data_IF_659284431527
#
_entry.id   IF_659284431527
#
_cell.length_a   1.000
_cell.length_b   1.000
_cell.length_c   1.000
_cell.angle_alpha   90.00
_cell.angle_beta   90.00
_cell.angle_gamma   90.00
#
_symmetry.space_group_name_H-M   'P 1'
#
loop_
_entity.id
_entity.type
_entity.pdbx_description
1 polymer ?
#
# COMPACT_ATOMS: atom_id res chain seq x y z
N UNK A 1 -2.98 5.79 -19.53
CA UNK A 1 -2.16 5.55 -18.80
C UNK A 1 -1.74 4.31 -18.17
N UNK A 2 -1.30 2.69 -18.17
CA UNK A 2 -0.74 1.92 -17.97
C UNK A 2 -0.60 1.98 -16.63
N UNK A 3 -1.81 1.79 -15.62
CA UNK A 3 -1.47 1.37 -13.77
C UNK A 3 -0.49 0.64 -14.26
N UNK A 4 0.51 0.96 -12.96
CA UNK A 4 2.00 0.14 -13.04
C UNK A 4 0.06 -0.75 -11.49
N UNK A 5 0.94 -2.52 -11.41
CA UNK A 5 0.38 -3.12 -11.27
C UNK A 5 1.00 -3.11 -9.42
N UNK A 6 -0.11 -2.74 -8.48
CA UNK A 6 0.08 -2.95 -6.98
C UNK A 6 1.07 -3.91 -6.53
N UNK A 7 2.27 -3.69 -5.64
CA UNK A 7 2.68 -4.80 -4.99
C UNK A 7 2.15 -5.62 -4.37
N UNK A 8 2.78 -7.35 -3.83
CA UNK A 8 2.64 -7.78 -3.21
C UNK A 8 1.76 -7.47 -1.57
N UNK A 9 2.60 -6.51 -0.98
CA UNK A 9 2.02 -5.86 0.15
C UNK A 9 1.65 -5.00 0.01
N UNK A 10 1.31 -4.01 -0.93
CA UNK A 10 -0.20 -3.30 -1.30
C UNK A 10 -0.88 -3.90 -1.82
N UNK A 11 -1.15 -5.16 -2.42
CA UNK A 11 -2.01 -5.66 -2.63
C UNK A 11 -3.08 -6.73 -1.16
N UNK A 12 -2.01 -7.04 -0.16
CA UNK A 12 -3.04 -7.92 1.06
C UNK A 12 -3.24 -6.52 2.00
N UNK A 13 -2.75 -5.45 1.61
CA UNK A 13 -3.07 -3.97 2.25
C UNK A 13 -4.20 -3.49 2.45
N UNK A 14 -4.07 -3.85 1.21
CA UNK A 14 -5.69 -3.12 0.51
C UNK A 14 -6.61 -4.49 0.86
N UNK A 15 -6.52 -5.33 0.80
CA UNK A 15 -7.40 -6.71 1.71
C UNK A 15 -7.80 -6.38 2.52
N UNK A 16 -7.05 -6.14 3.96
CA UNK A 16 -7.25 -5.74 5.28
C UNK A 16 -7.59 -4.65 5.30
N UNK A 17 -7.44 -3.45 4.41
CA UNK A 17 -8.25 -2.13 4.41
C UNK A 17 -9.99 -1.98 3.90
N UNK A 18 -10.19 -3.03 2.58
CA UNK A 18 -11.51 -3.59 2.89
C UNK A 18 -12.08 -4.32 4.01
N UNK A 19 -11.24 -5.22 4.22
CA UNK A 19 -12.11 -6.28 5.58
C UNK A 19 -12.49 -4.91 6.72
N UNK A 20 -11.50 -4.33 7.17
CA UNK A 20 -11.81 -3.67 7.96
C UNK A 20 -13.15 -2.66 7.50
N UNK A 21 -13.18 -2.11 6.69
CA UNK A 21 -14.28 -1.44 6.22
C UNK A 21 -15.79 -1.88 6.53
N UNK A 22 -15.44 -3.61 5.76
CA UNK A 22 -16.67 -3.77 6.38
C UNK A 22 -17.32 -4.38 7.49
N UNK A 23 -16.26 -4.53 8.39
CA UNK A 23 -16.28 -4.78 9.82
C UNK A 23 -16.81 -3.36 10.66
N UNK A 24 -15.97 -2.58 10.32
CA UNK A 24 -17.10 -0.90 10.42
C UNK A 24 -18.43 -0.34 10.22
N UNK A 25 -18.84 -0.96 8.38
CA UNK A 25 -19.49 -0.42 7.90
C UNK A 25 -20.66 -1.32 7.43
N UNK A 26 -20.55 -2.78 7.85
CA UNK A 26 -21.18 -3.71 6.95
C UNK A 26 -21.05 -4.26 5.59
N UNK A 27 -22.16 -5.43 5.27
CA UNK A 27 -21.59 -5.46 4.04
C UNK A 27 -21.47 -4.29 2.54
N UNK A 28 -20.22 -4.86 2.07
CA UNK A 28 -20.38 -3.73 0.52
C UNK A 28 -21.20 -4.46 -0.23
N UNK A 29 -21.58 -3.65 -1.11
CA UNK A 29 -22.04 -4.46 -2.60
C UNK A 29 -21.32 -5.02 -3.39
N UNK A 30 -21.10 -6.03 -3.60
CA UNK A 30 -19.67 -6.66 -4.22
C UNK A 30 -20.36 -7.84 -5.37
N UNK A 31 -21.63 -8.08 -5.44
CA UNK A 31 -21.60 -9.03 -6.18
C UNK A 31 -20.54 -8.80 -7.71
N UNK A 32 -20.70 -7.68 -8.28
CA UNK A 32 -19.94 -7.98 -9.81
C UNK A 32 -18.51 -7.94 -9.33
N UNK A 33 -18.12 -8.06 -8.31
CA UNK A 33 -16.52 -8.10 -7.40
C UNK A 33 -16.37 -9.23 -7.38
N UNK A 34 -17.82 -10.53 -6.65
CA UNK A 34 -17.55 -11.43 -6.16
C UNK A 34 -17.28 -12.39 -7.65
N UNK A 35 -18.41 -12.25 -8.49
CA UNK A 35 -18.50 -12.72 -10.33
C UNK A 35 -16.91 -12.84 -10.36
N UNK A 36 -16.62 -11.52 -11.00
CA UNK A 36 -15.60 -11.41 -11.76
C UNK A 36 -14.13 -12.56 -10.62
N UNK A 37 -13.98 -12.26 -9.73
CA UNK A 37 -13.31 -13.17 -8.65
C UNK A 37 -13.26 -14.68 -8.31
N UNK A 38 -14.57 -15.19 -8.69
CA UNK A 38 -15.13 -16.04 -9.47
C UNK A 38 -14.37 -16.80 -10.65
N UNK A 39 -14.53 -16.42 -11.71
CA UNK A 39 -13.99 -16.32 -12.94
C UNK A 39 -12.87 -16.41 -13.26
N UNK A 40 -12.12 -15.40 -12.13
CA UNK A 40 -10.14 -15.55 -12.06
C UNK A 40 -9.91 -17.10 -11.84
N UNK A 41 -10.74 -17.71 -10.80
CA UNK A 41 -10.33 -18.65 -10.44
C UNK A 41 -9.53 -18.83 -8.83
N UNK A 42 -8.94 -20.17 -8.92
CA UNK A 42 -7.40 -20.21 -7.74
C UNK A 42 -8.21 -20.37 -6.40
N UNK A 43 -8.20 -20.25 -5.53
CA UNK A 43 -8.16 -20.76 -3.96
C UNK A 43 -8.68 -19.77 -3.33
N UNK A 44 -9.25 -19.48 -1.87
CA UNK A 44 -10.50 -18.67 -1.14
C UNK A 44 -9.18 -17.12 -1.57
N UNK A 45 -8.02 -17.55 -1.22
CA UNK A 45 -7.07 -16.24 -0.93
C UNK A 45 -7.29 -15.40 -1.89
N UNK A 46 -6.98 -16.04 -3.14
CA UNK A 46 -6.62 -15.46 -4.78
C UNK A 46 -7.92 -14.73 -4.60
N UNK A 47 -9.06 -15.50 -4.65
CA UNK A 47 -10.60 -15.08 -5.16
C UNK A 47 -11.29 -13.71 -4.21
N UNK A 48 -10.34 -13.86 -2.91
CA UNK A 48 -10.59 -13.13 -1.80
C UNK A 48 -9.88 -11.44 -2.14
N UNK A 49 -8.92 -11.82 -2.55
CA UNK A 49 -7.60 -10.96 -2.85
C UNK A 49 -7.97 -9.89 -4.15
N UNK A 50 -8.58 -10.89 -5.23
CA UNK A 50 -8.94 -10.18 -6.60
C UNK A 50 -10.24 -9.21 -6.15
N UNK A 51 -11.30 -9.75 -5.77
CA UNK A 51 -12.55 -9.19 -4.92
C UNK A 51 -12.21 -7.64 -4.22
N UNK A 52 -11.77 -7.85 -3.60
CA UNK A 52 -10.99 -6.77 -2.51
C UNK A 52 -10.38 -5.71 -3.45
N UNK A 53 -9.93 -6.00 -4.17
CA UNK A 53 -8.63 -5.30 -5.35
C UNK A 53 -9.61 -4.23 -6.17
N UNK A 54 -11.09 -4.91 -6.53
CA UNK A 54 -12.17 -4.35 -7.29
C UNK A 54 -12.42 -3.65 -6.86
N UNK A 55 -13.02 -3.82 -5.29
CA UNK A 55 -13.73 -3.29 -4.36
C UNK A 55 -12.81 -1.45 -4.04
N UNK A 56 -11.34 -1.91 -3.69
CA UNK A 56 -10.55 -0.83 -3.63
C UNK A 56 -10.40 0.02 -4.56
N UNK A 57 -9.99 -0.31 -5.77
CA UNK A 57 -10.13 0.67 -7.34
C UNK A 57 -11.92 1.23 -6.85
N UNK A 58 -12.73 0.70 -6.99
CA UNK A 58 -13.90 1.00 -7.65
C UNK A 58 -14.21 2.30 -6.61
N UNK A 59 -13.73 2.05 -5.04
CA UNK A 59 -13.96 2.86 -4.26
C UNK A 59 -12.94 3.64 -3.46
N UNK A 60 -12.08 4.12 -4.57
CA UNK A 60 -10.70 4.87 -4.48
C UNK A 60 -9.56 4.92 -3.48
N UNK A 61 -10.10 3.81 -2.95
CA UNK A 61 -8.53 2.99 -1.85
C UNK A 61 -7.51 3.20 -2.49
N UNK A 62 -7.54 2.70 -3.64
CA UNK A 62 -5.98 2.32 -4.64
C UNK A 62 -5.32 3.84 -4.85
N UNK A 63 -5.62 4.63 -5.53
CA UNK A 63 -5.51 5.99 -5.54
C UNK A 63 -5.24 6.53 -4.06
N UNK A 64 -6.19 6.81 -3.22
CA UNK A 64 -5.72 6.96 -1.81
C UNK A 64 -4.17 6.70 -1.37
N UNK A 65 -4.24 5.13 -1.21
CA UNK A 65 -3.21 4.65 -1.26
C UNK A 65 -1.74 4.93 -1.67
N UNK A 66 -2.02 5.21 -2.72
CA UNK A 66 -0.62 5.79 -3.93
C UNK A 66 -0.31 7.04 -3.48
N UNK A 67 -1.17 8.22 -2.73
CA UNK A 67 -0.83 9.46 -2.34
C UNK A 67 -0.45 9.15 -1.31
N UNK A 68 -0.88 8.01 -0.49
CA UNK A 68 -0.12 8.04 1.01
C UNK A 68 0.81 7.72 1.26
N UNK A 69 1.61 6.73 0.04
CA UNK A 69 3.00 5.82 -0.05
C UNK A 69 3.79 7.40 -0.34
N UNK A 70 3.30 7.59 -1.13
CA UNK A 70 4.10 9.53 -1.40
C UNK A 70 3.89 10.23 -0.55
N UNK A 71 3.31 10.27 -0.18
CA UNK A 71 3.50 11.16 0.87
C UNK A 71 4.49 10.60 2.29
N UNK A 72 4.60 9.38 2.32
CA UNK A 72 5.09 8.34 3.68
C UNK A 72 6.88 9.05 2.98
N UNK A 73 6.73 8.66 1.41
CA UNK A 73 8.13 8.55 0.71
C UNK A 73 8.46 10.39 1.32
N UNK A 74 8.05 11.18 0.75
CA UNK A 74 8.64 12.76 1.01
C UNK A 74 8.82 12.88 2.61
N UNK A 75 8.24 12.80 3.40
CA UNK A 75 8.21 12.47 4.57
C UNK A 75 9.80 12.27 4.99
N UNK A 76 9.82 11.26 4.46
CA UNK A 76 11.26 10.11 4.74
C UNK A 76 12.46 10.84 4.01
N UNK A 77 12.43 11.40 2.65
CA UNK A 77 13.44 12.26 2.49
C UNK A 77 13.40 13.24 3.04
N UNK A 78 12.33 13.87 3.64
CA UNK A 78 12.54 15.25 4.64
C UNK A 78 13.58 14.85 6.05
N UNK A 79 13.34 13.72 6.78
CA UNK A 79 13.53 12.75 7.86
C UNK A 79 15.32 12.61 7.28
N UNK A 80 15.32 11.87 6.31
CA UNK A 80 16.89 11.67 5.88
C UNK A 80 17.87 13.30 5.44
N UNK A 81 17.33 13.99 4.81
CA UNK A 81 18.02 15.30 4.55
C UNK A 81 18.30 15.99 6.15
N UNK A 82 16.97 16.04 7.28
CA UNK A 82 17.43 16.24 8.52
C UNK A 82 18.46 15.88 8.80
N UNK A 83 18.28 14.23 9.03
CA UNK A 83 19.82 13.09 9.66
C UNK A 83 20.84 13.77 9.02
N UNK A 84 20.73 14.14 8.24
CA UNK A 84 21.94 14.54 7.35
C UNK A 84 23.23 15.68 7.86
N UNK A 85 21.98 16.84 8.02
CA UNK A 85 22.64 17.68 8.25
C UNK A 85 22.55 18.04 9.71
N UNK A 86 21.89 17.32 10.38
CA UNK A 86 22.14 17.34 11.95
C UNK A 86 23.45 16.65 12.27
N UNK A 87 23.51 15.68 11.90
CA UNK A 87 24.96 14.88 12.40
C UNK A 87 26.19 15.37 11.78
N UNK A 88 25.71 16.14 10.28
CA UNK A 88 27.43 17.01 10.22
C UNK A 88 27.38 18.19 11.01
N UNK A 89 25.80 18.84 11.57
CA UNK A 89 26.30 20.20 12.59
C UNK A 89 26.62 19.54 13.74
N UNK A 90 26.50 18.26 14.26
CA UNK A 90 27.23 17.98 15.34
C UNK A 90 28.07 17.53 15.41
N UNK A 91 29.08 17.45 14.09
CA UNK A 91 30.35 17.45 14.33
C UNK A 91 31.26 18.66 14.06
N UNK A 92 30.49 19.29 13.43
CA UNK A 92 30.86 21.07 13.44
C UNK A 92 30.46 21.22 15.16
N UNK A 93 30.01 21.12 15.66
CA UNK A 93 29.90 21.69 16.87
C UNK A 93 30.39 21.25 18.06
N UNK A 94 30.70 19.75 17.62
CA UNK A 94 31.98 18.99 18.83
C UNK A 94 33.48 19.51 18.82
N UNK A 95 33.78 20.13 17.38
CA UNK A 95 34.83 19.77 16.78
C UNK A 95 35.57 21.80 16.91
N UNK A 96 34.41 22.13 17.04
CA UNK A 96 34.36 23.91 16.51
C UNK A 96 35.11 24.08 15.29
N UNK A 97 35.64 25.61 15.64
CA UNK A 97 36.10 26.08 14.28
C UNK A 97 38.00 26.22 14.21
N UNK A 98 38.25 25.02 15.62
CA UNK A 98 39.99 25.07 15.39
C UNK A 98 40.70 26.08 16.29
N UNK A 99 39.96 27.29 16.57
CA UNK A 99 40.47 28.25 17.72
C UNK A 99 40.82 28.02 18.79
N UNK A 100 39.62 27.21 19.79
CA UNK A 100 39.80 26.75 21.20
C UNK A 100 40.36 25.28 20.79
N UNK A 101 41.00 24.39 21.81
CA UNK A 101 40.90 23.07 21.67
C UNK A 101 39.49 23.19 21.62
N UNK A 102 39.36 21.22 21.57
CA UNK A 102 38.24 20.72 21.38
C UNK A 102 38.28 19.87 22.99
N UNK A 103 37.24 20.09 23.85
CA UNK A 103 37.21 19.25 24.68
C UNK A 103 36.72 17.89 24.62
N UNK A 104 37.75 16.87 24.36
CA UNK A 104 37.16 15.71 24.29
C UNK A 104 35.78 14.48 24.80
N UNK A 105 35.31 15.01 25.80
CA UNK A 105 33.93 14.44 26.60
C UNK A 105 32.75 15.27 25.89
N UNK A 106 33.35 16.48 25.68
CA UNK A 106 32.04 17.37 25.03
C UNK A 106 31.93 16.91 23.51
N UNK A 107 32.93 16.91 23.21
CA UNK A 107 32.50 16.18 21.87
C UNK A 107 32.13 14.59 21.59
N UNK A 108 32.22 13.90 22.37
CA UNK A 108 31.80 12.36 23.12
C UNK A 108 30.37 12.53 23.07
N UNK A 109 30.13 13.90 24.07
CA UNK A 109 28.35 13.79 24.26
C UNK A 109 28.09 14.13 23.49
N UNK A 110 28.47 15.29 22.70
CA UNK A 110 27.85 15.72 21.52
C UNK A 110 27.48 15.06 20.61
N UNK A 111 28.26 14.35 20.23
CA UNK A 111 28.49 13.07 19.07
C UNK A 111 27.64 12.02 19.33
N UNK A 112 27.66 11.19 20.69
CA UNK A 112 27.23 10.03 20.92
C UNK A 112 26.25 10.10 22.03
N UNK A 113 25.98 11.22 23.14
CA UNK A 113 25.07 11.16 24.14
C UNK A 113 23.80 11.07 23.65
N UNK A 114 23.29 11.88 22.83
CA UNK A 114 21.42 11.49 22.40
C UNK A 114 21.41 10.33 21.39
N UNK A 115 22.44 9.97 21.18
CA UNK A 115 22.53 8.40 20.33
C UNK A 115 22.29 7.44 21.31
N UNK A 116 22.86 7.34 22.32
CA UNK A 116 22.74 6.22 23.51
C UNK A 116 21.10 6.17 24.15
N UNK A 117 21.18 7.64 24.67
CA UNK A 117 19.97 7.62 25.04
C UNK A 117 18.20 7.36 24.51
N UNK A 118 18.89 7.64 22.88
CA UNK A 118 17.59 6.31 22.58
C UNK A 118 18.02 5.66 21.99
N UNK A 119 19.06 4.75 21.93
CA UNK A 119 19.45 3.53 21.89
C UNK A 119 19.02 2.78 23.19
N UNK A 120 19.54 3.14 24.41
CA UNK A 120 18.80 2.40 25.49
C UNK A 120 17.59 2.32 25.50
N UNK A 121 16.58 4.08 25.39
CA UNK A 121 15.42 4.02 25.02
C UNK A 121 14.51 3.00 24.08
N UNK A 122 15.34 2.55 23.14
CA UNK A 122 14.97 1.73 22.13
C UNK A 122 14.93 0.45 22.24
N UNK A 123 16.31 -0.07 23.21
CA UNK A 123 16.20 -1.56 23.57
C UNK A 123 15.48 -1.70 24.55
N UNK A 124 14.80 -0.86 25.95
CA UNK A 124 14.23 -1.23 26.41
C UNK A 124 12.29 -1.62 25.86
N UNK A 125 12.28 -0.42 24.94
CA UNK A 125 10.65 -0.40 24.02
C UNK A 125 10.66 -1.39 23.47
N UNK A 126 11.96 -2.37 23.03
CA UNK A 126 12.24 -3.09 22.20
C UNK A 126 11.60 -4.73 23.51
N UNK A 127 12.43 -4.84 24.69
CA UNK A 127 11.89 -5.56 25.49
C UNK A 127 10.84 -5.87 26.20
N UNK A 128 10.28 -4.35 26.66
CA UNK A 128 9.21 -4.15 27.49
C UNK A 128 7.50 -4.98 26.67
N UNK A 129 7.61 -5.95 25.76
CA UNK A 129 6.52 -6.33 25.53
C UNK A 129 5.94 -5.03 24.33
N UNK A 130 4.73 -5.78 23.45
CA UNK A 130 4.15 -4.64 22.52
C UNK A 130 2.91 -4.27 23.03
N UNK A 131 2.80 -3.68 24.36
CA UNK A 131 1.79 -3.00 25.12
C UNK A 131 2.03 -1.53 25.08
N UNK A 132 3.33 -0.89 25.13
CA UNK A 132 3.85 0.25 24.61
C UNK A 132 3.57 0.85 23.39
N UNK A 133 4.08 0.04 22.36
CA UNK A 133 3.75 0.16 21.10
C UNK A 133 2.26 -0.01 20.71
N UNK A 134 1.26 -0.84 21.46
CA UNK A 134 -0.16 -0.60 21.65
C UNK A 134 -0.39 0.40 21.87
N UNK A 135 -0.25 1.03 22.83
CA UNK A 135 -0.52 2.40 23.57
C UNK A 135 0.17 3.54 22.43
N UNK A 136 1.41 3.75 21.44
CA UNK A 136 1.58 4.66 20.53
C UNK A 136 0.71 4.37 19.37
N UNK A 137 0.03 2.92 18.99
CA UNK A 137 -0.61 2.40 18.04
C UNK A 137 -2.14 3.10 18.07
N UNK A 138 -2.47 3.17 19.62
CA UNK A 138 -4.06 3.49 20.15
C UNK A 138 -4.17 5.19 19.70
N UNK A 139 -3.10 5.93 20.11
CA UNK A 139 -3.02 7.40 20.35
C UNK A 139 -2.75 7.86 18.70
N UNK A 140 -2.15 6.76 17.55
CA UNK A 140 -1.65 7.39 16.54
C UNK A 140 -3.15 7.06 15.99
N UNK A 141 -3.99 6.13 16.05
CA UNK A 141 -5.32 5.82 15.55
C UNK A 141 -5.78 6.70 15.63
N UNK A 142 -6.49 7.39 17.25
CA UNK A 142 -7.03 8.25 17.59
C UNK A 142 -6.69 10.03 17.25
N UNK A 143 -5.58 10.04 16.75
CA UNK A 143 -5.06 11.24 16.16
C UNK A 143 -5.22 11.14 15.06
N UNK A 144 -5.07 9.75 14.03
CA UNK A 144 -5.24 9.96 12.22
C UNK A 144 -7.06 9.87 12.15
N UNK A 145 -7.78 9.01 13.43
CA UNK A 145 -9.50 9.76 13.17
C UNK A 145 -9.65 10.80 13.68
N UNK A 146 -8.76 11.68 14.28
CA UNK A 146 -9.08 13.38 13.99
C UNK A 146 -9.04 14.10 12.56
N UNK A 147 -7.95 13.23 12.32
CA UNK A 147 -7.37 14.42 11.27
C UNK A 147 -7.37 13.70 9.65
N UNK A 148 -7.97 12.30 9.72
CA UNK A 148 -8.67 11.63 8.45
C UNK A 148 -9.91 12.35 7.73
N UNK A 149 -9.36 13.47 7.09
CA UNK A 149 -10.22 13.66 6.10
C UNK A 149 -10.71 13.51 5.09
N UNK A 150 -10.09 12.36 4.73
CA UNK A 150 -10.58 11.25 3.63
C UNK A 150 -10.89 10.10 3.79
N UNK A 151 -12.30 9.81 3.42
CA UNK A 151 -13.47 8.89 4.43
C UNK A 151 -12.34 7.50 3.71
N UNK A 152 -11.94 7.55 1.91
CA UNK A 152 -11.00 6.32 1.22
C UNK A 152 -9.62 6.38 1.56
N UNK A 153 -9.29 7.03 2.72
CA UNK A 153 -8.03 6.65 3.48
C UNK A 153 -7.99 5.83 4.57
N UNK A 154 -9.20 6.52 5.59
CA UNK A 154 -9.26 6.02 6.82
C UNK A 154 -9.18 4.67 7.07
N UNK A 155 -9.29 3.66 6.60
CA UNK A 155 -8.57 2.48 7.01
C UNK A 155 -7.82 2.19 6.46
N UNK A 156 -7.00 2.79 5.78
CA UNK A 156 -5.09 2.43 5.00
C UNK A 156 -4.26 2.32 6.67
N UNK A 157 -4.15 3.58 7.40
CA UNK A 157 -3.31 3.17 8.37
C UNK A 157 -3.50 2.03 9.39
N UNK A 158 -4.82 1.69 9.95
CA UNK A 158 -5.24 0.84 10.59
C UNK A 158 -5.31 -0.95 9.99
N UNK A 159 -4.99 -0.76 8.62
CA UNK A 159 -4.82 -2.00 7.87
C UNK A 159 -3.41 -2.64 7.95
N UNK A 160 -2.41 -1.38 7.88
CA UNK A 160 -1.12 -1.45 7.58
C UNK A 160 -0.50 -2.16 8.85
N UNK A 161 -0.95 -1.71 9.96
CA UNK A 161 -0.79 -2.08 11.30
C UNK A 161 -1.06 -3.37 11.54
N UNK A 162 -2.46 -3.96 11.61
CA UNK A 162 -3.32 -5.02 12.04
C UNK A 162 -2.35 -6.51 10.73
N UNK A 163 -2.08 -5.79 9.55
CA UNK A 163 -1.33 -6.52 8.95
C UNK A 163 -0.08 -7.25 9.03
N UNK A 164 0.89 -6.11 9.52
CA UNK A 164 2.36 -6.18 9.78
C UNK A 164 2.01 -7.10 11.29
N UNK A 165 1.02 -6.55 12.27
CA UNK A 165 1.26 -7.31 13.58
C UNK A 165 1.36 -8.56 13.91
N UNK A 166 0.43 -9.35 12.51
CA UNK A 166 0.37 -10.66 12.39
C UNK A 166 2.00 -11.43 12.50
N UNK A 167 3.14 -10.61 11.81
CA UNK A 167 4.00 -11.33 11.86
C UNK A 167 4.99 -10.28 12.73
N UNK A 168 4.51 -9.77 13.68
CA UNK A 168 5.15 -8.86 14.31
C UNK A 168 5.89 -7.64 13.87
N UNK A 169 6.04 -7.80 12.53
CA UNK A 169 6.60 -6.71 11.86
C UNK A 169 6.79 -4.88 12.00
N UNK A 170 5.62 -4.60 12.84
CA UNK A 170 6.24 -3.15 13.37
C UNK A 170 7.37 -2.97 13.75
N UNK A 171 7.66 -3.33 14.69
CA UNK A 171 8.82 -3.03 15.34
C UNK A 171 10.38 -3.13 14.40
N UNK A 172 9.85 -4.74 13.48
CA UNK A 172 11.53 -4.53 12.72
C UNK A 172 10.92 -3.01 12.02
N UNK A 173 10.30 -2.58 10.96
CA UNK A 173 9.83 -1.76 10.38
C UNK A 173 9.90 -0.12 10.61
N UNK A 174 9.43 0.15 12.25
CA UNK A 174 10.22 1.10 13.17
C UNK A 174 11.95 1.40 13.05
N UNK A 175 12.33 -0.11 14.25
CA UNK A 175 13.72 -0.20 13.93
C UNK A 175 14.60 -0.15 12.66
N UNK A 176 14.27 -0.77 11.42
CA UNK A 176 14.70 0.07 10.31
C UNK A 176 14.81 1.59 9.92
N UNK A 177 13.64 2.25 10.25
CA UNK A 177 13.61 3.66 10.12
C UNK A 177 14.31 4.25 11.18
N UNK A 178 14.40 3.92 12.52
CA UNK A 178 15.04 4.74 13.74
C UNK A 178 16.83 4.79 13.37
N UNK A 179 17.08 3.18 13.02
CA UNK A 179 18.48 2.82 12.75
C UNK A 179 19.40 3.18 11.90
N UNK A 180 18.54 3.31 10.57
CA UNK A 180 18.71 3.92 9.54
C UNK A 180 18.85 5.37 9.39
N UNK A 181 18.49 6.34 10.06
CA UNK A 181 18.34 7.73 10.57
C UNK A 181 19.61 7.88 11.44
N UNK A 182 19.80 6.93 12.37
CA UNK A 182 20.95 7.16 13.29
C UNK A 182 22.37 6.73 12.14
N UNK A 183 22.09 6.25 11.15
CA UNK A 183 23.43 5.59 10.47
C UNK A 183 23.40 6.68 9.73
N UNK A 184 22.57 7.58 8.54
CA UNK A 184 22.45 8.83 8.01
C UNK A 184 23.96 9.37 8.86
N UNK A 185 22.79 9.80 9.96
CA UNK A 185 23.38 11.39 10.68
C UNK A 185 24.66 10.86 11.78
N UNK A 186 25.07 9.57 12.00
CA UNK A 186 26.23 9.51 12.15
C UNK A 186 27.69 9.00 11.13
N UNK A 187 27.13 8.85 10.03
CA UNK A 187 28.05 8.63 9.09
C UNK A 187 28.26 10.22 8.65
N UNK A 188 27.49 10.64 8.33
CA UNK A 188 27.35 12.53 8.36
C UNK A 188 28.34 12.81 9.21
N UNK A 189 27.90 12.64 10.70
CA UNK A 189 29.02 13.43 11.37
C UNK A 189 30.77 12.72 11.47
N UNK A 190 30.23 11.64 11.37
CA UNK A 190 32.10 10.72 10.69
C UNK A 190 32.74 11.54 9.41
N UNK A 191 31.81 11.90 8.25
CA UNK A 191 32.45 12.16 7.20
C UNK A 191 32.89 13.55 7.35
N UNK A 192 32.01 14.62 8.01
CA UNK A 192 32.22 16.19 8.43
C UNK A 192 33.62 16.23 9.17
N UNK A 193 33.71 15.44 10.22
CA UNK A 193 34.53 15.52 11.36
C UNK A 193 36.11 15.13 10.58
N UNK A 194 35.95 14.00 9.42
CA UNK A 194 36.74 13.85 8.87
C UNK A 194 37.86 14.72 8.14
N UNK A 195 36.72 15.29 7.28
CA UNK A 195 36.98 16.45 6.55
C UNK A 195 37.44 17.51 7.52
N UNK A 196 36.96 18.35 8.76
CA UNK A 196 37.71 19.18 9.70
C UNK A 196 39.11 19.05 10.21
N UNK A 197 38.93 17.29 10.76
CA UNK A 197 40.38 16.72 10.77
C UNK A 197 41.44 16.89 9.97
N UNK A 198 41.11 16.57 8.64
CA UNK A 198 41.81 16.50 7.59
C UNK A 198 42.41 18.22 7.17
N UNK A 199 41.72 19.23 7.42
CA UNK A 199 41.64 20.42 6.65
C UNK A 199 42.16 21.58 8.14
N UNK A 200 42.07 21.01 8.82
CA UNK A 200 42.14 21.75 10.10
C UNK A 200 43.07 21.24 11.49
N UNK A 201 43.86 21.73 12.32
CA UNK A 201 44.71 21.67 13.13
C UNK A 201 43.77 21.60 14.41
N UNK A 202 43.39 19.87 15.21
CA UNK A 202 42.65 20.69 16.45
C UNK A 202 43.84 20.12 17.40
N UNK A 203 43.97 21.09 18.85
CA UNK A 203 44.59 20.54 19.86
C UNK A 203 43.63 19.64 20.45
N UNK A 204 43.50 19.05 21.63
CA UNK A 204 42.60 17.84 22.23
C UNK A 204 42.88 18.40 23.65
N UNK A 205 42.01 18.63 24.71
CA UNK A 205 42.35 18.68 25.83
C UNK A 205 41.35 17.69 26.84
N UNK A 206 41.19 17.60 28.13
CA UNK A 206 39.70 16.96 29.10
C UNK A 206 40.05 18.03 30.36
N UNK A 207 39.24 18.98 30.23
CA UNK A 207 39.15 20.24 31.19
C UNK A 207 37.61 19.28 31.99
N UNK A 208 38.00 19.11 33.02
CA UNK A 208 36.56 18.55 34.27
C UNK A 208 37.33 19.28 35.87
N UNK A 209 36.35 19.66 36.42
CA UNK A 209 36.52 19.85 37.74
C UNK A 209 36.26 19.06 38.78
N UNK A 210 35.43 17.51 38.20
CA UNK A 210 34.62 16.38 39.06
C UNK A 210 35.66 15.39 39.21
N UNK A 211 35.97 15.21 38.05
CA UNK A 211 36.83 13.85 37.75
C UNK A 211 38.63 13.92 37.81
N UNK A 212 38.85 13.25 38.49
CA UNK A 212 40.45 12.56 38.65
C UNK A 212 41.07 12.53 37.64
N UNK A 213 41.95 12.62 37.29
CA UNK A 213 42.83 12.25 36.14
C UNK A 213 42.96 10.49 35.94
N UNK A 214 43.19 10.03 36.75
CA UNK A 214 43.14 8.42 36.98
C UNK A 214 42.02 7.78 36.55
N UNK A 215 40.44 8.41 36.58
CA UNK A 215 39.54 8.33 36.46
C UNK A 215 38.99 8.78 34.71
N UNK A 216 39.96 9.58 34.30
CA UNK A 216 39.93 9.80 32.82
C UNK A 216 40.73 8.86 32.19
N UNK A 217 42.15 8.58 32.76
CA UNK A 217 42.96 7.56 31.98
C UNK A 217 41.80 6.35 31.76
N UNK A 218 41.52 5.31 32.93
CA UNK A 218 40.32 4.45 33.17
C UNK A 218 39.32 4.12 31.71
N UNK A 219 38.67 5.63 31.87
CA UNK A 219 37.60 5.88 30.64
C UNK A 219 37.83 5.84 29.09
N UNK A 220 39.00 6.59 29.15
CA UNK A 220 39.71 6.75 27.96
C UNK A 220 40.31 5.51 27.59
N UNK A 221 41.36 4.17 27.99
CA UNK A 221 41.23 3.34 27.65
C UNK A 221 40.06 2.19 27.40
N UNK A 222 39.08 2.49 28.50
CA UNK A 222 38.10 1.14 28.29
C UNK A 222 37.38 1.78 27.13
N UNK A 223 36.96 3.00 26.87
CA UNK A 223 36.32 3.23 25.43
C UNK A 223 37.22 2.93 24.33
N UNK A 224 38.39 3.20 24.50
CA UNK A 224 39.70 2.61 23.56
C UNK A 224 39.71 1.18 23.30
N UNK A 225 39.55 0.55 24.18
CA UNK A 225 39.33 -1.08 23.74
C UNK A 225 39.28 -1.75 22.47
N UNK A 226 37.96 -1.48 21.97
CA UNK A 226 37.19 -2.00 21.67
C UNK A 226 38.08 -1.55 19.97
N UNK A 227 38.18 0.14 19.80
CA UNK A 227 38.59 0.48 18.59
C UNK A 227 40.28 0.10 18.48
N UNK A 228 40.67 0.03 19.61
CA UNK A 228 42.15 -0.02 19.16
C UNK A 228 42.56 -1.79 18.75
N UNK A 229 41.41 -2.54 18.80
CA UNK A 229 41.45 -3.97 18.49
C UNK A 229 41.12 -3.88 17.19
N UNK A 230 40.80 -2.82 16.13
CA UNK A 230 40.28 -2.82 15.13
C UNK A 230 41.40 -1.56 14.17
N UNK A 231 42.92 -1.25 15.19
CA UNK A 231 44.01 -0.19 14.30
C UNK A 231 43.68 0.81 14.99
N UNK A 232 42.62 1.43 15.84
CA UNK A 232 42.70 2.90 16.00
C UNK A 232 43.47 3.10 17.22
N UNK A 233 44.26 4.21 16.81
CA UNK A 233 45.36 4.56 18.11
C UNK A 233 44.42 4.99 19.36
N UNK A 234 45.67 4.90 20.30
CA UNK A 234 44.90 5.33 22.04
C UNK A 234 45.82 6.10 22.64
N UNK A 235 45.98 7.20 22.77
CA UNK A 235 46.19 7.86 23.88
C UNK A 235 46.98 7.00 25.24
N UNK A 236 48.17 6.88 25.40
CA UNK A 236 48.44 6.40 26.74
C UNK A 236 48.55 6.93 28.09
N UNK A 237 48.65 6.45 29.02
CA UNK A 237 48.29 7.33 30.29
C UNK A 237 49.39 8.99 30.56
N UNK A 238 50.55 8.92 30.10
CA UNK A 238 51.38 10.29 30.02
C UNK A 238 50.59 11.58 29.31
N UNK A 239 50.20 10.97 27.89
CA UNK A 239 49.77 11.84 27.07
C UNK A 239 48.41 12.08 27.72
N UNK A 240 47.47 11.44 28.16
CA UNK A 240 45.85 11.72 28.75
C UNK A 240 46.33 12.40 30.05
N UNK A 241 47.27 11.79 30.63
CA UNK A 241 47.61 12.92 32.01
C UNK A 241 48.01 14.82 31.47
N UNK A 242 48.58 14.63 30.85
CA UNK A 242 49.00 15.50 29.89
C UNK A 242 48.33 16.68 29.47
N UNK A 243 47.30 15.81 28.66
CA UNK A 243 46.13 16.88 28.00
C UNK A 243 45.06 17.12 28.95
N UNK A 244 45.06 17.21 30.62
CA UNK A 244 44.38 17.62 31.36
C UNK A 244 45.12 18.38 32.10
N UNK A 245 46.54 18.65 32.32
CA UNK A 245 46.80 19.90 32.39
C UNK A 245 47.01 20.86 32.05
N UNK A 246 47.48 20.99 30.53
CA UNK A 246 47.34 21.81 29.41
C UNK A 246 47.49 21.28 28.53
N UNK A 247 46.87 22.12 27.22
CA UNK A 247 46.88 21.54 25.66
C UNK A 247 49.03 21.33 25.18
N UNK A 248 48.65 19.99 24.81
CA UNK A 248 50.26 19.37 24.19
C UNK A 248 50.26 19.58 22.92
N UNK A 249 51.26 20.41 22.25
CA UNK A 249 51.53 21.12 21.17
C UNK A 249 52.18 19.54 20.61
N UNK A 250 51.95 18.49 20.28
CA UNK A 250 52.50 17.26 19.76
C UNK A 250 51.55 17.00 18.72
N UNK A 251 52.13 16.73 17.66
CA UNK A 251 51.41 16.23 16.20
C UNK A 251 51.50 14.64 16.23
N UNK A 252 51.68 13.77 16.99
CA UNK A 252 51.39 12.44 17.63
C UNK A 252 50.57 12.38 18.64
N UNK A 253 50.56 13.40 19.71
CA UNK A 253 49.41 13.60 20.53
C UNK A 253 48.10 13.77 19.90
N UNK A 254 48.15 14.84 18.57
CA UNK A 254 47.09 15.27 18.36
C UNK A 254 46.36 14.07 17.07
N UNK A 255 46.95 13.26 16.75
CA UNK A 255 46.69 11.82 15.60
C UNK A 255 46.24 10.94 17.15
N UNK A 256 47.09 10.93 17.80
CA UNK A 256 46.60 9.56 18.74
C UNK A 256 44.69 10.00 19.15
N UNK A 257 44.78 11.84 19.72
CA UNK A 257 43.09 11.67 20.30
C UNK A 257 42.24 12.25 18.90
N UNK A 258 42.58 12.40 17.83
CA UNK A 258 41.91 12.26 16.63
C UNK A 258 41.54 10.92 16.21
N UNK A 259 42.30 9.92 16.33
CA UNK A 259 42.10 8.81 15.84
C UNK A 259 41.30 7.97 16.72
N UNK A 260 41.58 8.36 18.33
CA UNK A 260 40.39 7.57 19.06
C UNK A 260 39.23 8.10 19.05
N UNK A 261 38.76 9.11 18.55
CA UNK A 261 37.44 9.87 19.01
C UNK A 261 37.07 9.31 17.33
N UNK A 262 37.58 8.89 16.54
CA UNK A 262 36.92 8.56 15.29
C UNK A 262 36.71 7.04 15.31
N UNK A 263 37.84 6.66 16.24
CA UNK A 263 37.29 5.29 16.40
C UNK A 263 36.58 4.93 17.32
N UNK A 264 36.13 5.85 18.19
CA UNK A 264 34.69 5.90 19.34
C UNK A 264 33.63 5.86 18.75
N UNK A 265 33.37 6.99 17.37
CA UNK A 265 32.54 7.09 16.64
C UNK A 265 31.77 6.06 15.89
N UNK A 266 33.28 6.01 15.17
CA UNK A 266 33.03 4.49 14.03
C UNK A 266 32.18 3.13 14.53
N UNK A 267 33.06 2.91 16.15
CA UNK A 267 32.42 1.64 16.21
C UNK A 267 31.20 1.46 16.97
N UNK A 268 30.95 2.98 18.66
CA UNK A 268 29.76 2.87 19.16
C UNK A 268 28.83 3.50 18.18
N UNK A 269 29.00 4.46 17.99
CA UNK A 269 28.16 4.91 16.98
C UNK A 269 27.60 4.04 15.23
N UNK A 270 28.26 4.36 14.76
CA UNK A 270 28.13 4.03 13.32
C UNK A 270 27.93 2.67 13.25
N UNK A 271 29.09 1.32 13.16
CA UNK A 271 28.84 -0.22 13.11
C UNK A 271 27.90 -0.65 13.78
N UNK A 272 27.29 -0.18 14.99
CA UNK A 272 26.62 -0.60 16.36
C UNK A 272 25.01 -0.22 15.70
N UNK A 273 24.60 0.93 15.02
CA UNK A 273 23.84 1.30 14.34
C UNK A 273 23.77 0.57 13.15
N UNK A 274 24.28 0.30 12.25
CA UNK A 274 24.54 -0.40 11.07
C UNK A 274 24.10 -1.82 11.27
N UNK A 275 24.86 -2.34 12.29
CA UNK A 275 24.37 -3.99 12.73
C UNK A 275 23.29 -3.93 13.00
N UNK A 276 22.51 -2.71 13.88
CA UNK A 276 21.34 -3.17 14.11
C UNK A 276 20.03 -2.66 12.66
N UNK A 277 20.56 -2.18 12.48
CA UNK A 277 19.56 -1.89 11.01
C UNK A 277 19.58 -3.25 10.32
N UNK A 278 20.55 -3.98 9.89
CA UNK A 278 20.92 -5.00 9.34
C UNK A 278 20.35 -6.05 9.82
N UNK A 279 20.01 -6.25 10.72
CA UNK A 279 18.98 -6.75 11.62
C UNK A 279 17.86 -6.97 11.45
N UNK A 280 17.23 -5.59 11.29
CA UNK A 280 15.87 -4.98 11.54
C UNK A 280 15.40 -5.17 9.99
N UNK A 281 16.26 -4.91 8.92
CA UNK A 281 16.36 -5.26 7.57
C UNK A 281 16.07 -6.58 7.10
N UNK A 282 17.02 -7.28 7.97
CA UNK A 282 16.92 -9.45 7.68
C UNK A 282 15.49 -9.64 7.91
N UNK A 283 15.18 -8.98 9.42
CA UNK A 283 13.46 -9.38 9.82
C UNK A 283 12.53 -9.18 9.31
N UNK A 284 12.54 -7.99 8.58
CA UNK A 284 11.56 -7.42 7.61
C UNK A 284 12.03 -8.45 6.18
N UNK A 285 12.78 -8.40 6.07
CA UNK A 285 12.42 -9.08 4.51
C UNK A 285 11.99 -10.17 4.70
N UNK A 286 12.53 -10.96 5.77
CA UNK A 286 11.83 -12.33 5.89
C UNK A 286 10.59 -12.37 6.39
N UNK A 287 9.92 -11.60 7.06
CA UNK A 287 8.59 -11.72 7.72
C UNK A 287 7.47 -10.93 6.61
N UNK A 288 8.34 -9.88 6.05
CA UNK A 288 7.18 -9.79 4.84
C UNK A 288 7.18 -11.00 3.42
N UNK A 289 8.14 -11.98 2.79
CA UNK A 289 7.62 -12.66 2.31
C UNK A 289 7.06 -14.01 3.08
N UNK A 290 6.50 -13.78 4.24
CA UNK A 290 5.72 -14.59 4.97
C UNK A 290 3.98 -14.18 5.52
N UNK A 291 4.30 -12.78 4.72
CA UNK A 291 2.89 -12.24 4.87
C UNK A 291 2.07 -12.78 3.87
N UNK A 292 0.55 -13.20 3.79
CA UNK A 292 -0.44 -13.75 4.00
C UNK A 292 -1.58 -13.21 4.48
N UNK A 293 -2.62 -13.36 3.29
CA UNK A 293 -4.34 -13.90 3.84
C UNK A 293 -4.47 -14.50 4.95
N UNK A 294 -4.92 -14.14 5.85
CA UNK A 294 -5.43 -14.94 7.05
C UNK A 294 -7.12 -15.35 6.96
N UNK A 295 -6.58 -16.79 5.76
CA UNK A 295 -8.67 -16.98 5.55
C UNK A 295 -9.22 -17.04 6.62
N UNK A 296 -8.81 -17.55 8.05
CA UNK A 296 -9.24 -18.27 8.79
C UNK A 296 -10.49 -16.89 9.52
N UNK A 297 -9.80 -15.91 9.62
CA UNK A 297 -11.07 -14.66 10.17
C UNK A 297 -12.49 -14.83 9.99
N UNK A 298 -12.99 -14.61 11.14
CA UNK A 298 -14.51 -14.80 10.99
C UNK A 298 -14.87 -13.46 10.09
N UNK A 299 -14.56 -12.40 9.59
CA UNK A 299 -15.27 -11.62 8.64
C UNK A 299 -15.18 -12.48 7.06
N UNK A 300 -14.00 -13.16 6.44
CA UNK A 300 -14.41 -14.31 5.99
C UNK A 300 -15.13 -15.08 5.80
N UNK A 301 -16.07 -15.64 6.58
CA UNK A 301 -16.99 -17.10 6.90
C UNK A 301 -17.65 -16.75 5.73
N UNK A 302 -18.59 -15.17 5.76
CA UNK A 302 -19.83 -15.46 4.94
C UNK A 302 -19.30 -15.03 3.06
N UNK A 303 -17.64 -14.71 3.37
CA UNK A 303 -17.55 -14.67 2.06
C UNK A 303 -17.11 -16.06 1.36
N UNK A 304 -16.39 -16.62 1.78
CA UNK A 304 -15.91 -18.03 1.36
C UNK A 304 -17.26 -19.13 0.79
N UNK A 305 -18.73 -19.02 1.44
CA UNK A 305 -19.57 -19.41 0.66
C UNK A 305 -20.12 -18.63 -0.82
N UNK A 306 -19.87 -17.46 -1.04
CA UNK A 306 -20.39 -17.02 -1.58
C UNK A 306 -18.68 -17.03 -2.92
N UNK A 307 -17.62 -17.07 -2.45
CA UNK A 307 -16.32 -17.30 -3.30
C UNK A 307 -15.98 -18.70 -3.67
N UNK A 308 -16.89 -19.65 -2.84
CA UNK A 308 -16.29 -21.12 -3.14
C UNK A 308 -17.78 -21.60 -3.78
N UNK A 309 -18.44 -21.75 -4.41
CA UNK A 309 -19.45 -22.20 -4.88
C UNK A 309 -19.59 -23.77 -4.64
N UNK A 310 -20.11 -24.41 -4.25
CA UNK A 310 -19.90 -26.09 -4.19
C UNK A 310 -20.35 -26.48 -5.61
N UNK A 311 -20.67 -26.08 -6.49
CA UNK A 311 -20.89 -26.61 -8.22
C UNK A 311 -19.79 -26.99 -8.54
N UNK A 312 -18.66 -26.14 -8.15
CA UNK A 312 -16.71 -26.70 -8.86
C UNK A 312 -16.53 -28.24 -8.27
N UNK A 313 -16.96 -28.63 -7.48
CA UNK A 313 -16.93 -29.83 -6.38
C UNK A 313 -17.50 -31.26 -6.83
N UNK A 314 -17.98 -30.77 -7.98
CA UNK A 314 -19.05 -32.60 -8.47
C UNK A 314 -18.39 -32.91 -9.57
N UNK A 315 -17.10 -33.34 -9.25
CA UNK A 315 -16.85 -34.91 -10.05
C UNK A 315 -17.58 -35.72 -9.82
N UNK A 316 -18.95 -35.80 -11.13
CA UNK A 316 -19.88 -36.49 -11.09
C UNK A 316 -19.72 -37.98 -10.08
N UNK A 317 -20.80 -37.85 -9.44
CA UNK A 317 -20.67 -39.07 -8.71
C UNK A 317 -22.26 -38.90 -7.99
N UNK A 318 -23.27 -38.90 -8.93
CA UNK A 318 -24.34 -40.01 -8.96
C UNK A 318 -25.37 -39.49 -10.20
N UNK A 319 -26.43 -40.86 -10.75
CA UNK A 319 -27.08 -40.85 -11.50
C UNK A 319 -28.37 -40.03 -11.39
N UNK A 320 -28.52 -38.98 -12.16
CA UNK A 320 -29.44 -37.95 -12.51
C UNK A 320 -30.92 -38.87 -12.15
N UNK A 321 -32.12 -38.18 -11.33
CA UNK A 321 -32.74 -38.83 -11.05
C UNK A 321 -33.93 -38.93 -12.73
N UNK A 322 -35.07 -39.79 -13.22
CA UNK A 322 -35.06 -39.80 -14.51
C UNK A 322 -36.28 -38.64 -14.81
N UNK A 323 -36.63 -37.57 -13.64
CA UNK A 323 -37.71 -36.55 -13.92
C UNK A 323 -37.34 -35.38 -13.18
N UNK A 324 -36.67 -34.46 -13.85
CA UNK A 324 -36.52 -32.68 -13.03
C UNK A 324 -37.46 -32.55 -14.02
N UNK A 325 -38.52 -31.16 -13.78
CA UNK A 325 -39.17 -30.44 -14.34
C UNK A 325 -38.23 -29.41 -14.71
N UNK A 326 -37.48 -28.99 -15.82
CA UNK A 326 -36.18 -28.19 -16.22
C UNK A 326 -37.13 -27.27 -16.18
N UNK A 327 -37.37 -25.98 -15.53
CA UNK A 327 -37.64 -24.49 -16.45
C UNK A 327 -37.09 -24.41 -17.76
N UNK A 328 -37.91 -24.31 -18.99
CA UNK A 328 -36.67 -24.53 -20.03
C UNK A 328 -36.07 -23.21 -20.08
N UNK A 329 -34.29 -23.62 -19.79
CA UNK A 329 -33.77 -22.84 -20.18
C UNK A 329 -33.03 -22.90 -21.84
N UNK A 330 -33.33 -21.53 -22.25
CA UNK A 330 -32.91 -20.88 -23.57
C UNK A 330 -31.41 -21.52 -23.58
N UNK A 331 -31.01 -22.68 -24.32
CA UNK A 331 -29.41 -22.95 -24.63
C UNK A 331 -28.80 -21.95 -25.11
N UNK A 332 -27.91 -21.88 -24.12
CA UNK A 332 -26.83 -21.11 -24.42
C UNK A 332 -26.36 -20.76 -25.93
N UNK A 333 -26.36 -20.09 -26.32
CA UNK A 333 -25.85 -19.49 -28.26
C UNK A 333 -24.64 -20.13 -28.26
N UNK A 334 -24.41 -21.22 -28.67
CA UNK A 334 -23.36 -21.81 -28.48
C UNK A 334 -21.99 -21.59 -29.90
N UNK A 335 -22.82 -20.78 -30.61
CA UNK A 335 -22.03 -20.25 -32.00
C UNK A 335 -22.57 -18.36 -32.22
N UNK A 336 -22.69 -18.13 -31.01
CA UNK A 336 -22.70 -16.61 -31.07
C UNK A 336 -21.08 -15.78 -31.86
N UNK A 337 -20.95 -15.21 -33.28
CA UNK A 337 -19.78 -14.62 -33.47
C UNK A 337 -19.18 -13.23 -32.30
N UNK A 338 -19.32 -13.74 -30.97
CA UNK A 338 -19.17 -13.00 -29.94
C UNK A 338 -20.23 -11.45 -29.80
N UNK A 339 -21.66 -11.76 -30.54
CA UNK A 339 -22.65 -10.76 -30.70
C UNK A 339 -23.37 -10.61 -30.15
N UNK A 340 -24.34 -10.10 -28.91
CA UNK A 340 -25.10 -10.03 -28.45
C UNK A 340 -25.78 -8.74 -28.31
N UNK A 341 -27.48 -9.19 -28.40
CA UNK A 341 -28.53 -7.75 -28.09
C UNK A 341 -29.32 -8.19 -26.59
N UNK A 342 -29.52 -6.98 -26.00
CA UNK A 342 -30.04 -7.34 -24.64
C UNK A 342 -30.90 -5.84 -24.67
N UNK A 343 -32.21 -5.91 -24.24
CA UNK A 343 -33.25 -4.90 -23.60
C UNK A 343 -33.15 -4.65 -21.93
N UNK A 344 -33.34 -3.09 -21.19
CA UNK A 344 -33.46 -2.91 -20.68
C UNK A 344 -35.35 -2.95 -19.81
N UNK A 345 -35.87 -3.24 -19.71
CA UNK A 345 -37.58 -2.59 -19.05
C UNK A 345 -37.91 -2.45 -19.97
N UNK A 346 -38.18 -3.21 -21.17
CA UNK A 346 -39.04 -2.36 -21.72
C UNK A 346 -40.36 -2.33 -21.98
N UNK A 347 -40.67 -1.32 -22.54
CA UNK A 347 -42.40 -1.20 -22.70
C UNK A 347 -42.71 -2.16 -23.74
N UNK A 348 -43.88 -2.41 -23.67
CA UNK A 348 -44.67 -3.41 -24.73
C UNK A 348 -44.23 -2.90 -26.21
N UNK A 349 -43.15 -2.95 -27.08
CA UNK A 349 -43.46 -2.97 -28.38
C UNK A 349 -43.83 -3.41 -29.51
N UNK A 350 -44.24 -3.37 -30.29
CA UNK A 350 -44.58 -4.06 -31.88
C UNK A 350 -43.42 -4.72 -32.59
N UNK A 351 -43.04 -5.88 -33.06
CA UNK A 351 -41.60 -6.56 -33.54
C UNK A 351 -40.93 -6.44 -32.63
N UNK A 352 -40.53 -6.19 -31.30
CA UNK A 352 -39.64 -6.61 -30.60
C UNK A 352 -39.80 -8.07 -30.30
N UNK A 353 -38.42 -8.63 -30.38
CA UNK A 353 -37.06 -8.18 -30.86
C UNK A 353 -36.99 -8.23 -32.24
N UNK A 354 -36.35 -7.87 -32.88
CA UNK A 354 -35.98 -7.18 -34.53
C UNK A 354 -35.60 -8.82 -34.53
N UNK A 355 -35.63 -9.27 -35.79
CA UNK A 355 -35.32 -10.49 -36.64
C UNK A 355 -33.97 -10.04 -36.54
N UNK A 356 -32.69 -11.29 -36.06
CA UNK A 356 -31.37 -11.03 -35.93
C UNK A 356 -30.71 -12.08 -37.10
N UNK A 357 -29.86 -11.54 -37.13
CA UNK A 357 -28.98 -12.38 -38.93
C UNK A 357 -28.32 -13.61 -37.55
N UNK A 358 -27.95 -14.95 -38.27
CA UNK A 358 -27.24 -15.90 -37.94
C UNK A 358 -25.77 -15.49 -36.84
N UNK A 359 -25.38 -15.89 -35.46
CA UNK A 359 -24.63 -15.36 -35.03
C UNK A 359 -25.26 -14.36 -33.91
N UNK A 360 -26.06 -13.71 -33.80
CA UNK A 360 -26.30 -12.62 -33.19
C UNK A 360 -27.03 -13.37 -31.98
N UNK A 361 -26.68 -13.45 -30.52
CA UNK A 361 -27.48 -13.92 -29.44
C UNK A 361 -28.17 -12.95 -29.31
N UNK A 362 -29.83 -13.36 -28.88
CA UNK A 362 -30.77 -12.42 -28.18
C UNK A 362 -30.90 -12.88 -26.32
N UNK A 363 -30.14 -11.87 -25.61
CA UNK A 363 -29.99 -11.99 -24.05
C UNK A 363 -31.92 -11.94 -23.80
N UNK A 364 -32.59 -11.50 -24.14
CA UNK A 364 -34.08 -11.07 -23.94
C UNK A 364 -33.98 -10.11 -23.28
N UNK A 365 -34.80 -9.78 -22.37
CA UNK A 365 -35.39 -8.31 -22.03
C UNK A 365 -35.10 -8.53 -20.15
N UNK A 366 -34.40 -7.50 -19.53
CA UNK A 366 -34.22 -7.40 -18.52
C UNK A 366 -34.84 -6.97 -16.94
N UNK A 367 -36.17 -7.32 -17.14
CA UNK A 367 -37.00 -6.91 -16.19
C UNK A 367 -37.12 -7.28 -14.63
N UNK A 368 -36.38 -7.99 -14.52
CA UNK A 368 -35.97 -8.78 -13.02
C UNK A 368 -34.58 -8.52 -13.02
N UNK A 369 -34.31 -8.73 -11.64
CA UNK A 369 -33.09 -8.81 -11.27
C UNK A 369 -32.40 -10.31 -10.73
N UNK A 370 -33.18 -11.62 -11.37
CA UNK A 370 -32.73 -12.45 -11.13
C UNK A 370 -32.61 -13.04 -12.98
N UNK A 371 -32.86 -12.11 -13.97
CA UNK A 371 -32.57 -12.39 -15.52
C UNK A 371 -31.24 -11.54 -15.37
N UNK A 372 -31.16 -10.25 -14.72
CA UNK A 372 -29.86 -9.72 -14.56
C UNK A 372 -28.65 -10.34 -14.26
N UNK A 373 -28.99 -10.58 -13.22
CA UNK A 373 -27.50 -11.57 -12.40
C UNK A 373 -27.22 -12.86 -13.27
N UNK A 374 -28.36 -13.66 -14.41
CA UNK A 374 -27.94 -14.77 -14.79
C UNK A 374 -27.30 -14.26 -16.09
N UNK A 375 -27.73 -13.10 -16.81
CA UNK A 375 -27.46 -12.33 -18.04
C UNK A 375 -25.81 -12.37 -17.01
N UNK A 376 -25.69 -11.25 -16.48
CA UNK A 376 -23.99 -11.08 -16.15
C UNK A 376 -23.02 -11.90 -15.42
N UNK A 377 -23.68 -13.18 -15.15
CA UNK A 377 -22.98 -14.06 -14.89
C UNK A 377 -22.20 -14.67 -16.37
N UNK A 378 -22.93 -14.85 -16.79
CA UNK A 378 -23.16 -16.10 -18.52
C UNK A 378 -22.19 -14.97 -18.69
N UNK A 379 -22.51 -12.99 -18.71
CA UNK A 379 -21.36 -12.54 -20.03
C UNK A 379 -20.32 -12.26 -19.24
N UNK A 380 -19.84 -12.84 -18.04
CA UNK A 380 -18.71 -12.17 -17.10
C UNK A 380 -17.65 -13.74 -17.61
N UNK A 381 -17.95 -15.32 -17.76
CA UNK A 381 -17.90 -15.99 -18.03
C UNK A 381 -17.60 -16.06 -19.96
N UNK A 382 -17.99 -15.90 -20.31
CA UNK A 382 -18.11 -15.65 -21.86
C UNK A 382 -18.24 -14.28 -22.47
N UNK A 383 -17.50 -13.51 -22.57
CA UNK A 383 -17.33 -12.04 -22.90
C UNK A 383 -17.88 -11.89 -24.53
N UNK A 384 -18.64 -11.66 -24.73
CA UNK A 384 -19.23 -11.28 -26.06
C UNK A 384 -17.64 -10.11 -26.54
N UNK A 385 -17.68 -10.66 -27.95
CA UNK A 385 -17.05 -9.41 -28.85
C UNK A 385 -17.80 -8.16 -28.88
N UNK A 386 -19.27 -8.24 -29.17
CA UNK A 386 -20.25 -6.78 -29.36
C UNK A 386 -21.21 -6.69 -28.76
N UNK A 387 -21.68 -5.62 -27.94
CA UNK A 387 -22.93 -6.11 -26.88
C UNK A 387 -23.46 -4.70 -27.39
N UNK A 388 -24.82 -5.22 -27.88
CA UNK A 388 -26.15 -3.63 -27.75
C UNK A 388 -26.59 -4.05 -27.02
N UNK A 389 -27.13 -2.84 -26.02
CA UNK A 389 -28.33 -2.65 -25.25
C UNK A 389 -29.43 -1.34 -25.23
N UNK A 390 -30.40 -2.52 -25.63
CA UNK A 390 -31.34 -1.72 -26.37
C UNK A 390 -32.51 -1.09 -25.39
N UNK A 391 -32.54 0.30 -25.15
CA UNK A 391 -33.44 1.17 -23.75
C UNK A 391 -34.43 1.26 -24.07
N UNK A 392 -35.38 1.84 -23.91
CA UNK A 392 -36.56 2.91 -24.05
C UNK A 392 -36.82 4.20 -23.06
N UNK A 393 -36.78 5.00 -24.34
CA UNK A 393 -35.80 6.50 -23.81
C UNK A 393 -37.79 6.55 -23.16
N UNK A 394 -38.89 6.19 -23.41
CA UNK A 394 -40.17 6.52 -22.83
C UNK A 394 -40.09 6.34 -20.96
N UNK A 395 -38.60 5.53 -20.56
CA UNK A 395 -38.96 5.50 -19.26
C UNK A 395 -37.51 6.67 -19.32
N UNK A 396 -37.64 6.94 -17.56
CA UNK A 396 -36.29 8.14 -17.48
C UNK A 396 -35.18 7.27 -17.35
N UNK A 397 -34.10 7.24 -17.38
CA UNK A 397 -32.60 7.45 -16.84
C UNK A 397 -32.60 7.00 -15.59
N UNK A 398 -32.95 5.65 -14.44
CA UNK A 398 -32.46 6.16 -13.34
C UNK A 398 -31.61 5.31 -12.82
N UNK A 399 -30.77 6.06 -11.68
CA UNK A 399 -28.95 5.62 -11.52
C UNK A 399 -28.83 3.52 -11.41
N UNK A 400 -30.10 2.97 -11.65
CA UNK A 400 -30.16 1.62 -10.94
C UNK A 400 -29.83 0.98 -12.63
N UNK A 401 -30.55 2.06 -13.94
CA UNK A 401 -30.10 1.12 -15.40
C UNK A 401 -28.98 2.31 -16.16
N UNK A 402 -28.66 2.99 -15.75
CA UNK A 402 -27.00 3.51 -15.58
C UNK A 402 -26.37 2.71 -15.32
N UNK A 403 -26.35 2.48 -13.87
CA UNK A 403 -24.94 1.29 -13.08
C UNK A 403 -25.45 -0.41 -13.87
N UNK A 404 -26.32 -0.88 -14.56
CA UNK A 404 -26.64 -1.81 -14.91
C UNK A 404 -26.20 -1.66 -16.65
N UNK A 405 -25.92 -0.48 -16.96
CA UNK A 405 -25.48 -1.05 -18.69
C UNK A 405 -24.18 -0.22 -18.35
N UNK A 406 -23.52 0.35 -17.20
CA UNK A 406 -21.85 0.17 -16.91
C UNK A 406 -21.57 -0.97 -16.41
N UNK A 407 -22.49 -2.04 -15.95
CA UNK A 407 -21.85 -3.19 -15.76
C UNK A 407 -21.69 -4.20 -16.78
N UNK A 408 -22.95 -4.03 -17.65
CA UNK A 408 -22.74 -5.27 -18.87
C UNK A 408 -22.05 -4.51 -19.83
N UNK A 409 -21.54 -3.85 -19.87
CA UNK A 409 -20.78 -2.81 -21.11
C UNK A 409 -18.98 -3.33 -20.19
N UNK A 410 -18.95 -3.34 -19.09
CA UNK A 410 -17.75 -4.38 -18.71
C UNK A 410 -17.38 -5.87 -19.09
N UNK A 411 -18.60 -6.19 -19.43
CA UNK A 411 -18.29 -7.66 -19.69
C UNK A 411 -18.29 -8.24 -21.18
N UNK A 412 -18.32 -6.85 -22.22
CA UNK A 412 -18.06 -7.03 -23.65
C UNK A 412 -17.08 -6.36 -23.99
N UNK A 413 -16.21 -7.19 -25.17
CA UNK A 413 -15.05 -5.74 -25.45
C UNK A 413 -15.79 -4.59 -26.66
N UNK A 414 -16.84 -4.42 -26.63
CA UNK A 414 -16.99 -3.43 -27.50
C UNK A 414 -18.75 -3.37 -27.17
N UNK A 415 -19.05 -2.04 -26.65
CA UNK A 415 -20.74 -2.02 -26.25
C UNK A 415 -21.46 -0.84 -26.91
N UNK A 416 -22.77 -0.60 -27.11
CA UNK A 416 -23.54 0.38 -28.02
C UNK A 416 -24.67 -0.02 -27.04
N UNK A 417 -25.09 1.64 -27.11
CA UNK A 417 -26.31 1.74 -26.20
C UNK A 417 -27.61 2.32 -27.13
N UNK A 418 -28.63 1.31 -27.62
CA UNK A 418 -29.87 1.55 -28.65
C UNK A 418 -30.59 2.17 -27.99
N UNK A 419 -31.14 3.85 -28.29
CA UNK A 419 -31.76 4.32 -27.53
C UNK A 419 -33.11 4.70 -28.78
N UNK A 420 -33.96 3.56 -28.27
CA UNK A 420 -35.22 3.40 -29.14
C UNK A 420 -36.42 4.47 -29.22
N UNK A 421 -36.36 4.74 -30.78
CA UNK A 421 -37.16 5.43 -31.12
C UNK A 421 -39.00 5.27 -30.88
N UNK A 422 -39.11 6.27 -30.43
CA UNK A 422 -40.82 6.27 -30.47
C UNK A 422 -41.98 5.36 -31.37
N UNK A 423 -42.39 4.58 -31.00
CA UNK A 423 -43.67 3.85 -31.49
C UNK A 423 -44.34 5.11 -32.79
N UNK A 424 -44.72 4.59 -33.62
CA UNK A 424 -45.62 5.21 -34.31
C UNK A 424 -46.88 5.72 -34.21
N UNK A 425 -46.68 7.46 -34.26
CA UNK A 425 -48.14 7.95 -33.25
C UNK A 425 -47.45 8.45 -31.86
N UNK A 426 -46.54 7.68 -31.56
CA UNK A 426 -46.15 8.44 -30.02
C UNK A 426 -44.58 8.97 -30.49
N UNK A 427 -44.44 10.13 -29.31
CA UNK A 427 -43.29 10.99 -29.23
C UNK A 427 -42.19 11.02 -28.11
N UNK A 428 -41.27 10.75 -28.56
CA UNK A 428 -40.35 11.31 -27.43
C UNK A 428 -40.32 12.70 -26.75
N UNK A 429 -40.19 12.34 -25.00
CA UNK A 429 -40.12 13.58 -24.23
C UNK A 429 -38.49 13.82 -24.36
N UNK A 430 -38.54 15.25 -24.93
CA UNK A 430 -36.73 16.24 -25.40
C UNK A 430 -36.31 16.06 -24.42
N UNK A 431 -36.50 16.35 -22.88
CA UNK A 431 -35.69 16.54 -21.71
C UNK A 431 -35.27 14.93 -21.15
N UNK A 432 -36.52 14.13 -21.27
CA UNK A 432 -36.17 12.97 -21.12
C UNK A 432 -34.90 11.98 -21.73
N UNK A 433 -35.50 12.32 -22.90
CA UNK A 433 -33.86 11.79 -24.12
C UNK A 433 -32.79 12.37 -23.51
N UNK A 434 -32.70 13.90 -23.80
CA UNK A 434 -31.75 14.39 -23.01
C UNK A 434 -31.09 14.06 -21.73
N UNK A 435 -31.90 13.77 -20.73
CA UNK A 435 -31.27 12.97 -19.93
C UNK A 435 -30.82 12.00 -20.02
N UNK A 436 -30.60 10.78 -21.06
CA UNK A 436 -30.52 9.59 -21.76
C UNK A 436 -29.26 10.01 -22.26
N UNK A 437 -28.92 10.59 -23.08
CA UNK A 437 -27.63 11.22 -24.07
C UNK A 437 -26.60 11.54 -22.59
N UNK A 438 -27.34 12.65 -22.11
CA UNK A 438 -26.07 12.68 -20.77
C UNK A 438 -25.56 11.68 -19.60
N UNK A 439 -26.58 10.87 -19.81
CA UNK A 439 -26.73 9.77 -18.77
C UNK A 439 -25.05 8.33 -19.46
N UNK A 440 -25.54 8.29 -20.84
CA UNK A 440 -24.85 7.24 -21.30
C UNK A 440 -23.65 8.09 -21.77
N UNK A 441 -23.33 9.51 -22.08
CA UNK A 441 -22.18 10.04 -22.34
C UNK A 441 -21.36 10.54 -20.75
N UNK A 442 -21.66 10.36 -19.61
CA UNK A 442 -21.29 10.12 -18.85
C UNK A 442 -20.53 9.06 -18.83
N UNK A 443 -21.00 8.03 -18.80
CA UNK A 443 -20.18 6.22 -18.96
C UNK A 443 -19.31 6.17 -20.37
N UNK A 444 -19.09 6.85 -21.38
CA UNK A 444 -18.64 7.32 -22.48
C UNK A 444 -19.02 5.99 -23.04
N UNK A 445 -20.03 5.75 -23.43
CA UNK A 445 -20.35 5.01 -24.18
C UNK A 445 -21.08 5.44 -25.80
N UNK A 446 -20.64 4.82 -26.73
CA UNK A 446 -21.63 4.73 -28.20
C UNK A 446 -22.50 4.61 -28.04
N UNK A 447 -23.85 5.71 -28.45
CA UNK A 447 -24.93 5.69 -28.43
C UNK A 447 -25.78 6.18 -29.68
N UNK A 448 -26.95 5.22 -30.37
CA UNK A 448 -27.14 5.54 -31.11
C UNK A 448 -29.18 5.25 -31.15
N UNK A 449 -29.93 6.32 -32.11
CA UNK A 449 -30.87 6.41 -32.34
C UNK A 449 -31.39 5.60 -33.79
N UNK A 450 -30.42 5.07 -34.47
CA UNK A 450 -30.68 4.46 -35.37
C UNK A 450 -30.55 2.85 -35.02
N UNK A 451 -30.70 2.05 -36.00
CA UNK A 451 -30.97 0.91 -36.00
C UNK A 451 -29.19 0.15 -35.80
N UNK A 452 -28.73 -0.52 -34.69
CA UNK A 452 -27.21 -0.63 -34.73
C UNK A 452 -26.80 -2.27 -34.64
N UNK A 453 -27.88 -2.86 -35.44
CA UNK A 453 -27.81 -4.39 -35.73
C UNK A 453 -26.73 -4.29 -36.97
N UNK A 454 -26.56 -4.01 -37.68
CA UNK A 454 -25.45 -3.81 -38.93
C UNK A 454 -24.15 -3.72 -38.35
N UNK A 455 -23.60 -3.51 -37.37
CA UNK A 455 -22.58 -3.13 -36.36
C UNK A 455 -22.30 -4.42 -35.68
N UNK A 456 -23.89 -4.91 -34.88
CA UNK A 456 -23.62 -5.79 -34.54
C UNK A 456 -23.47 -6.91 -34.20
N UNK A 457 -23.59 -7.06 -36.33
CA UNK A 457 -23.61 -8.37 -36.90
C UNK A 457 -22.08 -8.41 -37.81
N UNK A 458 -21.52 -6.61 -38.15
CA UNK A 458 -20.30 -7.53 -38.57
C UNK A 458 -18.79 -6.38 -38.12
N UNK A 459 -19.50 -6.05 -36.58
CA UNK A 459 -18.24 -4.76 -36.76
C UNK A 459 -18.34 -3.36 -36.82
N UNK A 460 -18.58 -3.14 -38.22
CA UNK A 460 -18.71 -2.02 -38.87
C UNK A 460 -19.90 -1.20 -39.09
N UNK A 461 -20.22 0.14 -39.03
CA UNK A 461 -21.15 0.61 -39.40
C UNK A 461 -21.31 1.05 -40.90
#
# INVERSE_FOLDING_TARGET
MSETPASALESLWLCEAVRLREEQVGPLEDSEANRRAIVSGGDLARRLQHRALLLAERDGQRAALRTWVQGSRLALYLLLALALFTGGGLAFAALGDGLRPVNVFWALASLLGLHLITLIGWTLAFFAGGEAAGALGRLWLWLSGKFARDAHAAQLAPALLVLLDRQKLTRWALGLLVHGLWLVALGSALGVMLALLATRRYGFVWETTILAGDTFIALTHGLGALPSLLGFPQPDSELVRASGDALVASENARHAWAGWLVGILLVYGVLLRGALWLLCLWRWKRGRAQLALDVSLPGYALLRERLMPASERLGVSDAAPDELIEPQAQAPATTADGAVLVSIELLDRPNWPPKLAEGIANAGDLDDGAQRRRLLEQLTRYPPARLVIACDPRRSPDRGTLALIAELSRCAAATRVWLLQAPTGEALDAERLGDWHAGVERLQLPHTSASPLGWLETGHD
#
